data_IF_016109800508
#
_entry.id   IF_016109800508
#
_cell.length_a   1.000
_cell.length_b   1.000
_cell.length_c   1.000
_cell.angle_alpha   90.00
_cell.angle_beta   90.00
_cell.angle_gamma   90.00
#
_symmetry.space_group_name_H-M   'P 1'
#
loop_
_entity.id
_entity.type
_entity.pdbx_description
1 polymer ?
#
# COMPACT_ATOMS: atom_id res chain seq x y z
N UNK A 1 20.91 -0.22 38.63
CA UNK A 1 21.06 -0.25 36.89
C UNK A 1 20.23 -1.18 36.92
N UNK A 2 19.07 -0.55 36.41
CA UNK A 2 17.92 -0.79 35.22
C UNK A 2 17.45 -0.24 34.10
N UNK A 3 17.76 0.80 33.68
CA UNK A 3 17.66 2.28 33.09
C UNK A 3 18.03 1.74 31.58
N UNK A 4 19.14 0.72 31.58
CA UNK A 4 19.71 0.67 30.02
C UNK A 4 19.20 -0.46 29.65
N UNK A 5 18.18 -1.22 30.21
CA UNK A 5 17.15 -2.62 29.59
C UNK A 5 16.56 -1.76 28.81
N UNK A 6 15.47 -0.96 29.65
CA UNK A 6 13.86 -0.48 28.93
C UNK A 6 14.47 0.52 27.60
N UNK A 7 15.72 1.50 27.77
CA UNK A 7 15.84 1.95 26.51
C UNK A 7 16.04 1.19 24.86
N UNK A 8 17.05 -0.15 25.87
CA UNK A 8 17.04 -1.05 24.54
C UNK A 8 15.75 -1.90 24.07
N UNK A 9 15.24 -1.96 25.13
CA UNK A 9 13.38 -2.68 24.99
C UNK A 9 12.66 -1.98 23.76
N UNK A 10 13.08 -0.13 23.97
CA UNK A 10 12.28 0.72 23.07
C UNK A 10 12.86 0.39 21.60
N UNK A 11 13.98 0.39 21.96
CA UNK A 11 14.56 0.69 20.21
C UNK A 11 14.36 -0.12 19.40
N UNK A 12 14.49 -1.65 20.12
CA UNK A 12 14.07 -2.38 19.15
C UNK A 12 12.47 -2.49 18.81
N UNK A 13 11.56 -2.51 19.98
CA UNK A 13 10.32 -2.21 19.50
C UNK A 13 10.05 -1.18 18.13
N UNK A 14 10.45 0.37 18.24
CA UNK A 14 10.76 0.98 17.72
C UNK A 14 11.19 0.78 15.97
N UNK A 15 12.08 -0.61 16.03
CA UNK A 15 12.52 -0.65 14.47
C UNK A 15 11.22 -2.14 14.36
N UNK A 16 10.44 -2.52 14.86
CA UNK A 16 9.65 -3.57 14.42
C UNK A 16 8.54 -2.87 13.83
N UNK A 17 8.22 -1.76 14.63
CA UNK A 17 6.84 -0.98 14.00
C UNK A 17 7.43 -0.43 12.76
N UNK A 18 8.81 0.71 12.99
CA UNK A 18 8.78 1.30 11.47
C UNK A 18 9.30 0.10 10.27
N UNK A 19 9.84 -1.27 10.72
CA UNK A 19 9.67 -2.17 9.24
C UNK A 19 8.21 -2.28 8.46
N UNK A 20 7.29 -2.89 9.67
CA UNK A 20 6.12 -2.98 9.34
C UNK A 20 5.11 -2.11 8.42
N UNK A 21 5.97 -0.87 8.70
CA UNK A 21 5.00 0.43 7.59
C UNK A 21 6.04 0.17 6.57
N UNK A 22 7.66 0.05 6.68
CA UNK A 22 8.36 -0.34 5.29
C UNK A 22 7.79 -1.22 4.41
N UNK A 23 7.65 -2.90 4.77
CA UNK A 23 7.04 -3.32 4.37
C UNK A 23 5.72 -3.17 3.31
N UNK A 24 4.63 -2.72 4.10
CA UNK A 24 3.50 -2.17 3.51
C UNK A 24 3.59 -0.56 2.21
N UNK A 25 3.94 -0.22 2.47
CA UNK A 25 5.39 1.26 1.57
C UNK A 25 5.33 0.51 0.60
N UNK A 26 6.11 -0.78 0.46
CA UNK A 26 7.18 -1.43 -0.64
C UNK A 26 5.81 -2.15 -1.39
N UNK A 27 4.92 -2.86 -0.58
CA UNK A 27 3.97 -3.62 -0.90
C UNK A 27 3.02 -2.87 -1.76
N UNK A 28 2.43 -1.72 -1.04
CA UNK A 28 1.43 -0.79 -1.66
C UNK A 28 1.84 -0.42 -2.95
N UNK A 29 3.45 0.32 -2.87
CA UNK A 29 3.86 1.03 -4.24
C UNK A 29 4.08 0.36 -5.40
N UNK A 30 4.55 -1.07 -4.96
CA UNK A 30 4.65 -2.64 -5.91
C UNK A 30 3.18 -2.30 -6.52
N UNK A 31 1.89 -2.65 -5.84
CA UNK A 31 0.58 -2.96 -6.54
C UNK A 31 0.17 -2.06 -7.35
N UNK A 32 0.38 -0.37 -6.88
CA UNK A 32 -0.25 0.70 -7.58
C UNK A 32 0.60 0.80 -9.14
N UNK A 33 1.99 1.17 -8.88
CA UNK A 33 2.48 1.45 -9.89
C UNK A 33 3.07 -0.05 -10.70
N UNK A 34 2.64 -1.06 -11.22
CA UNK A 34 2.44 -2.13 -11.97
C UNK A 34 1.88 -2.48 -12.58
N UNK A 35 0.60 -1.26 -12.71
CA UNK A 35 -0.12 -0.84 -13.55
C UNK A 35 0.42 -0.07 -14.67
N UNK A 36 1.89 0.79 -14.34
CA UNK A 36 2.18 1.78 -14.89
C UNK A 36 3.75 1.49 -15.71
N UNK A 37 4.45 -0.03 -14.77
CA UNK A 37 5.59 -0.10 -15.72
C UNK A 37 6.00 -1.26 -14.33
N UNK A 38 7.47 -1.57 -14.84
CA UNK A 38 8.23 -2.73 -13.99
C UNK A 38 8.32 -2.41 -12.54
N UNK A 39 8.15 -2.92 -11.49
CA UNK A 39 8.52 -2.63 -10.31
C UNK A 39 9.37 -3.41 -9.71
N UNK A 40 10.27 -3.42 -9.05
CA UNK A 40 11.44 -3.95 -8.44
C UNK A 40 11.42 -3.68 -6.82
N UNK A 41 11.18 -4.03 -5.34
CA UNK A 41 11.49 -3.56 -4.49
C UNK A 41 12.62 -4.47 -4.17
N UNK A 42 13.41 -3.85 -3.22
CA UNK A 42 14.86 -4.57 -1.91
C UNK A 42 15.66 -4.63 -3.23
N UNK A 43 16.21 -3.77 -4.35
CA UNK A 43 17.24 -4.34 -4.86
C UNK A 43 18.34 -3.54 -4.22
N UNK A 44 19.62 -4.42 -4.68
CA UNK A 44 21.00 -4.25 -4.39
C UNK A 44 21.63 -3.51 -5.12
N UNK A 45 21.84 -2.06 -4.79
CA UNK A 45 22.84 -0.92 -5.40
C UNK A 45 24.12 -1.26 -5.57
N UNK A 46 24.71 -1.52 -4.39
CA UNK A 46 26.15 -1.75 -4.22
C UNK A 46 26.37 -2.68 -3.05
N UNK A 47 27.42 -3.53 -3.78
CA UNK A 47 27.83 -5.05 -3.36
C UNK A 47 28.25 -5.40 -2.01
N UNK A 48 27.86 -4.55 -0.69
CA UNK A 48 27.19 -4.43 0.79
C UNK A 48 26.46 -3.33 1.11
N UNK A 49 25.23 -4.24 1.19
CA UNK A 49 23.93 -3.03 2.22
C UNK A 49 23.41 -1.54 1.66
N UNK A 50 23.21 -1.60 0.54
CA UNK A 50 22.13 -0.55 -0.21
C UNK A 50 21.50 -1.04 -0.84
N UNK A 51 20.55 -1.04 -0.73
CA UNK A 51 19.37 -1.54 -1.44
C UNK A 51 18.17 -0.29 -1.22
N UNK A 52 17.51 -0.18 -2.90
CA UNK A 52 16.61 0.46 -2.79
C UNK A 52 15.29 0.24 -2.66
N UNK A 53 14.73 0.86 -2.18
CA UNK A 53 13.05 0.11 -1.66
C UNK A 53 12.07 -0.03 -2.71
N UNK A 54 11.71 1.05 -3.99
CA UNK A 54 11.06 0.67 -4.81
C UNK A 54 11.79 1.40 -6.05
N UNK A 55 12.40 0.54 -7.04
CA UNK A 55 12.87 0.80 -8.10
C UNK A 55 11.57 0.56 -9.12
N UNK A 56 11.77 1.05 -9.72
CA UNK A 56 10.41 1.76 -11.14
C UNK A 56 10.98 2.16 -12.42
N UNK A 57 10.34 1.34 -13.78
CA UNK A 57 10.75 1.54 -14.95
C UNK A 57 9.62 1.56 -15.91
N UNK A 58 9.18 2.50 -16.44
CA UNK A 58 7.81 2.45 -16.64
C UNK A 58 7.66 1.58 -18.61
N UNK A 59 6.74 1.13 -18.65
CA UNK A 59 6.70 0.28 -19.98
C UNK A 59 6.64 1.46 -21.02
N UNK A 60 7.09 0.74 -21.77
CA UNK A 60 7.41 1.87 -23.27
C UNK A 60 5.93 1.65 -23.91
N UNK A 61 5.32 1.39 -24.12
CA UNK A 61 3.36 1.70 -23.73
C UNK A 61 2.68 1.69 -22.98
N UNK A 62 2.34 3.10 -22.93
CA UNK A 62 1.35 3.41 -21.43
C UNK A 62 0.05 2.44 -21.39
N UNK A 63 -0.21 1.43 -20.60
CA UNK A 63 -1.37 0.25 -20.13
C UNK A 63 -2.37 1.65 -20.14
N UNK A 64 -3.21 1.45 -20.58
CA UNK A 64 -4.86 2.24 -20.30
C UNK A 64 -5.52 1.66 -19.22
N UNK A 65 -5.17 1.13 -18.39
CA UNK A 65 -5.90 0.82 -17.46
C UNK A 65 -7.18 1.66 -16.72
N UNK A 66 -7.06 2.74 -17.34
CA UNK A 66 -8.62 3.42 -16.87
C UNK A 66 -8.40 4.35 -15.40
N UNK A 67 -7.10 3.61 -14.53
CA UNK A 67 -7.36 4.11 -13.31
C UNK A 67 -6.17 5.23 -12.95
N UNK A 68 -6.76 6.30 -12.66
CA UNK A 68 -6.20 7.77 -12.73
C UNK A 68 -4.92 7.65 -11.43
N UNK A 69 -4.03 7.31 -10.92
CA UNK A 69 -3.15 7.60 -9.80
C UNK A 69 -2.20 9.04 -9.41
N UNK A 70 -3.35 10.12 -10.48
CA UNK A 70 -2.80 11.40 -9.97
C UNK A 70 -1.45 11.65 -10.00
N UNK A 71 -0.78 12.46 -8.92
CA UNK A 71 0.68 13.00 -9.40
C UNK A 71 1.30 11.69 -9.27
N UNK A 72 1.24 10.45 -9.21
CA UNK A 72 2.15 9.77 -8.93
C UNK A 72 2.18 9.25 -10.41
N UNK A 73 1.23 9.33 -11.57
CA UNK A 73 1.90 9.20 -12.87
C UNK A 73 2.88 10.51 -13.20
N UNK A 74 2.63 11.35 -13.01
CA UNK A 74 4.07 12.48 -13.12
C UNK A 74 4.89 11.88 -12.80
N UNK A 75 5.29 11.60 -11.51
CA UNK A 75 6.47 10.98 -10.89
C UNK A 75 7.12 9.69 -12.26
N UNK A 76 6.32 8.80 -12.40
CA UNK A 76 6.60 7.84 -13.01
C UNK A 76 6.55 7.76 -14.60
N UNK A 77 6.68 8.99 -14.41
CA UNK A 77 7.12 9.19 -16.59
C UNK A 77 8.54 8.74 -16.71
N UNK A 78 9.25 8.57 -16.03
CA UNK A 78 10.32 8.18 -15.96
C UNK A 78 11.09 6.96 -15.45
N UNK A 79 12.10 6.45 -15.21
CA UNK A 79 12.65 5.28 -14.68
C UNK A 79 13.30 6.17 -12.88
N UNK A 80 12.72 5.36 -12.13
CA UNK A 80 12.86 6.34 -10.56
C UNK A 80 12.87 5.50 -9.53
N UNK A 81 13.40 5.58 -8.65
CA UNK A 81 13.76 5.46 -7.05
C UNK A 81 12.69 5.88 -6.32
N UNK A 82 11.97 5.19 -5.14
CA UNK A 82 11.24 5.86 -4.45
C UNK A 82 11.38 5.33 -2.71
N UNK A 83 11.51 6.29 -2.06
CA UNK A 83 11.95 6.19 -0.40
C UNK A 83 11.28 6.51 -0.25
N UNK A 84 9.86 4.94 0.42
CA UNK A 84 9.27 6.11 1.77
C UNK A 84 9.57 5.74 3.09
N UNK A 85 9.34 7.00 4.05
CA UNK A 85 9.96 7.10 5.16
C UNK A 85 8.53 7.57 6.32
N UNK A 86 8.19 6.19 6.95
CA UNK A 86 7.69 6.54 8.43
C UNK A 86 6.79 7.68 9.59
N UNK A 87 8.74 8.53 9.19
CA UNK A 87 8.71 9.67 10.51
C UNK A 87 9.59 10.89 9.45
N UNK A 88 9.71 11.72 9.54
CA UNK A 88 10.95 12.45 9.03
C UNK A 88 12.09 12.62 8.85
N UNK A 89 12.76 12.51 7.32
CA UNK A 89 13.82 12.47 7.16
C UNK A 89 14.69 12.72 7.98
N UNK A 90 15.79 12.35 7.98
CA UNK A 90 16.92 12.30 8.79
C UNK A 90 18.00 13.09 7.38
N UNK A 91 19.21 14.06 8.28
CA UNK A 91 20.57 14.38 7.02
C UNK A 91 21.02 13.12 6.73
N UNK A 92 21.52 11.89 7.73
CA UNK A 92 21.89 10.68 7.22
C UNK A 92 21.51 9.89 6.55
N UNK A 93 19.40 9.65 6.21
CA UNK A 93 18.87 9.46 5.18
C UNK A 93 19.18 9.75 4.13
N UNK A 94 18.73 11.41 4.03
CA UNK A 94 19.18 11.97 2.70
C UNK A 94 19.82 11.62 1.73
N UNK A 95 21.13 11.77 2.48
CA UNK A 95 22.98 11.41 1.88
C UNK A 95 22.81 10.24 1.16
N UNK A 96 22.03 8.96 2.42
CA UNK A 96 22.06 7.54 1.81
C UNK A 96 21.46 7.71 0.63
N UNK A 97 20.02 7.82 0.81
CA UNK A 97 19.35 8.14 -1.06
C UNK A 97 20.25 8.75 -1.98
N UNK A 98 20.94 9.87 -1.79
CA UNK A 98 21.68 10.55 -2.84
C UNK A 98 22.71 9.58 -3.24
N UNK A 99 23.78 9.09 -2.48
CA UNK A 99 24.38 7.95 -2.17
C UNK A 99 23.81 6.87 -3.30
N UNK A 100 22.70 6.33 -3.50
CA UNK A 100 22.34 5.54 -4.11
C UNK A 100 21.88 5.88 -5.42
N UNK A 101 21.49 7.48 -5.81
CA UNK A 101 20.71 7.85 -6.98
C UNK A 101 22.14 8.32 -8.23
N UNK A 102 23.27 8.35 -7.02
CA UNK A 102 24.32 9.04 -7.85
C UNK A 102 24.75 7.32 -8.64
N UNK A 103 24.77 6.52 -7.59
CA UNK A 103 25.30 4.90 -8.00
C UNK A 103 24.36 4.53 -9.71
N UNK A 104 23.34 4.59 -9.38
CA UNK A 104 21.96 4.31 -10.41
C UNK A 104 22.32 5.31 -11.57
N UNK A 105 23.03 6.41 -12.06
CA UNK A 105 23.04 7.30 -12.42
C UNK A 105 24.23 7.04 -13.41
N UNK A 106 25.22 6.91 -12.85
CA UNK A 106 26.49 6.31 -13.29
C UNK A 106 26.93 5.08 -13.76
N UNK A 107 25.98 3.78 -13.19
CA UNK A 107 25.48 2.91 -14.16
C UNK A 107 24.52 2.91 -15.66
N UNK A 108 24.09 4.01 -15.29
CA UNK A 108 22.86 4.14 -16.89
C UNK A 108 23.77 5.01 -17.57
N UNK A 109 24.77 6.05 -17.19
CA UNK A 109 25.98 6.40 -18.29
C UNK A 109 26.68 5.60 -18.52
N UNK A 110 27.45 4.35 -17.72
CA UNK A 110 28.47 3.25 -18.17
C UNK A 110 27.85 2.48 -19.22
N UNK A 111 26.57 2.31 -19.22
CA UNK A 111 25.69 1.81 -19.96
C UNK A 111 25.45 2.40 -21.49
N UNK A 112 24.93 3.16 -21.08
CA UNK A 112 25.10 4.06 -22.60
C UNK A 112 26.42 4.19 -23.54
N UNK A 113 27.82 4.69 -22.72
CA UNK A 113 29.02 4.66 -23.26
C UNK A 113 29.09 3.31 -23.59
N UNK A 114 29.02 2.10 -22.92
CA UNK A 114 29.28 0.93 -23.74
C UNK A 114 27.97 0.33 -24.97
N UNK A 115 27.14 1.11 -24.61
CA UNK A 115 26.36 0.76 -26.57
C UNK A 115 26.48 1.75 -27.31
N UNK A 116 27.66 2.99 -27.07
CA UNK A 116 27.70 4.25 -28.02
C UNK A 116 26.34 4.81 -28.64
N UNK A 117 25.78 4.78 -27.48
CA UNK A 117 24.65 5.65 -27.53
C UNK A 117 24.96 6.91 -26.80
N UNK A 118 24.22 7.98 -27.31
CA UNK A 118 24.10 9.68 -26.43
C UNK A 118 22.82 8.81 -25.51
N UNK A 119 23.28 9.59 -24.74
CA UNK A 119 22.00 10.02 -23.24
C UNK A 119 21.89 10.80 -23.23
N UNK A 120 20.47 11.15 -22.29
CA UNK A 120 19.86 12.49 -22.13
C UNK A 120 19.93 12.36 -21.01
N UNK A 121 19.85 13.59 -20.41
CA UNK A 121 19.58 13.83 -19.01
C UNK A 121 18.39 13.20 -18.51
N UNK A 122 16.76 13.30 -19.39
CA UNK A 122 16.09 12.50 -19.00
C UNK A 122 15.85 10.83 -18.85
N UNK A 123 16.94 10.46 -19.35
CA UNK A 123 17.00 9.03 -19.10
C UNK A 123 17.39 8.72 -17.98
N UNK A 124 18.07 9.71 -17.22
CA UNK A 124 19.12 9.17 -15.94
C UNK A 124 17.17 9.09 -14.52
N UNK A 125 17.81 8.05 -13.86
CA UNK A 125 17.00 7.28 -12.99
C UNK A 125 16.46 8.52 -11.86
N UNK A 126 15.49 9.26 -11.29
CA UNK A 126 14.96 10.20 -10.70
C UNK A 126 14.52 9.58 -9.18
N UNK A 127 15.68 10.28 -7.94
CA UNK A 127 14.90 9.76 -6.32
C UNK A 127 13.79 10.50 -6.34
N UNK A 128 12.81 9.73 -5.77
CA UNK A 128 11.88 10.71 -5.09
C UNK A 128 11.86 9.93 -2.97
N UNK A 129 12.44 11.44 -2.19
CA UNK A 129 12.50 10.70 -1.29
C UNK A 129 10.73 10.98 -0.35
N UNK A 130 9.99 9.81 -0.18
CA UNK A 130 8.65 10.64 0.87
C UNK A 130 8.54 10.66 1.84
N UNK A 131 8.38 11.08 2.44
CA UNK A 131 8.49 11.96 4.12
C UNK A 131 7.01 12.62 4.24
N UNK A 132 6.47 12.29 5.94
CA UNK A 132 5.26 12.41 6.59
C UNK A 132 5.50 14.11 6.42
N UNK A 133 6.83 14.52 6.86
CA UNK A 133 6.85 15.87 7.35
C UNK A 133 8.38 16.47 6.61
N UNK A 134 8.72 17.68 6.43
CA UNK A 134 10.06 17.79 6.02
C UNK A 134 10.31 19.61 6.69
N UNK A 135 11.16 20.24 7.70
CA UNK A 135 11.47 21.39 8.30
C UNK A 135 11.87 21.92 7.06
N UNK A 136 11.56 23.49 7.35
CA UNK A 136 12.03 24.45 7.00
C UNK A 136 13.60 24.80 6.97
N UNK A 137 14.29 24.41 8.31
CA UNK A 137 15.61 24.32 8.18
C UNK A 137 16.62 23.52 7.54
N UNK A 138 15.53 22.62 7.68
CA UNK A 138 16.45 21.07 6.41
C UNK A 138 16.37 21.67 5.13
N UNK A 139 14.94 21.82 4.47
CA UNK A 139 14.84 22.24 3.27
C UNK A 139 15.95 23.64 2.60
N UNK A 140 16.33 24.84 3.74
CA UNK A 140 17.42 25.49 3.52
C UNK A 140 18.51 25.06 3.57
N UNK A 141 18.78 24.06 4.37
CA UNK A 141 19.81 23.25 4.15
C UNK A 141 20.15 21.97 3.40
N UNK A 142 19.16 22.11 2.29
CA UNK A 142 19.33 21.14 1.04
C UNK A 142 19.80 21.94 0.04
N UNK A 143 19.80 23.58 0.16
CA UNK A 143 19.07 24.50 -1.34
C UNK A 143 17.64 24.14 -1.93
N UNK A 144 16.82 23.08 -1.07
CA UNK A 144 15.21 22.45 -2.11
C UNK A 144 14.87 23.82 -2.38
N UNK A 145 14.33 23.67 -3.53
CA UNK A 145 13.45 24.85 -3.67
C UNK A 145 12.17 23.99 -4.16
N UNK A 146 10.76 24.95 -3.75
CA UNK A 146 9.29 24.65 -4.20
C UNK A 146 9.27 24.09 -5.73
N UNK A 147 8.72 22.91 -5.92
CA UNK A 147 8.44 22.38 -7.25
C UNK A 147 7.15 22.64 -7.60
N UNK A 148 6.21 23.34 -7.03
CA UNK A 148 5.03 23.36 -6.85
C UNK A 148 4.18 23.89 -8.38
N UNK A 149 5.18 24.76 -9.20
CA UNK A 149 4.66 25.02 -10.54
C UNK A 149 4.66 23.93 -11.81
N UNK A 150 5.46 22.78 -11.10
CA UNK A 150 5.41 21.46 -11.82
C UNK A 150 4.89 20.42 -11.63
N UNK A 151 4.82 20.13 -10.28
CA UNK A 151 3.84 19.32 -9.18
C UNK A 151 2.70 19.90 -8.62
N UNK A 152 2.79 19.81 -7.09
CA UNK A 152 2.22 20.27 -6.67
C UNK A 152 2.30 21.24 -5.28
N UNK A 153 2.30 21.87 -4.61
CA UNK A 153 2.28 22.09 -3.00
C UNK A 153 2.77 21.04 -2.26
N UNK A 154 3.78 20.77 -1.55
CA UNK A 154 4.70 19.91 -0.36
C UNK A 154 5.37 18.89 -1.82
N UNK A 155 6.03 19.21 -3.00
CA UNK A 155 6.77 18.56 -3.43
C UNK A 155 8.13 19.89 -3.40
N UNK A 156 9.75 19.52 -3.15
CA UNK A 156 10.81 19.68 -3.53
C UNK A 156 11.70 19.22 -4.08
N UNK A 157 12.66 19.99 -5.04
CA UNK A 157 13.58 19.69 -5.57
C UNK A 157 14.80 19.98 -5.53
N UNK A 158 15.83 19.48 -5.21
CA UNK A 158 16.99 19.41 -4.88
C UNK A 158 17.51 20.36 -6.75
N UNK A 159 18.64 20.61 -6.90
CA UNK A 159 19.57 20.91 -8.07
C UNK A 159 19.08 20.22 -9.63
N UNK A 160 19.01 20.44 -10.64
CA UNK A 160 18.60 19.03 -11.24
C UNK A 160 19.92 18.02 -11.41
N UNK A 161 21.10 18.72 -11.45
CA UNK A 161 22.26 17.49 -11.28
C UNK A 161 21.99 16.29 -10.34
N UNK A 162 21.42 16.72 -9.09
CA UNK A 162 21.19 15.55 -8.10
C UNK A 162 20.12 15.01 -8.35
N UNK A 163 19.19 14.88 -9.41
CA UNK A 163 18.11 14.07 -9.86
C UNK A 163 17.44 13.64 -8.73
N UNK A 164 17.16 14.14 -7.67
CA UNK A 164 16.29 14.51 -6.49
C UNK A 164 15.43 15.15 -6.22
N UNK A 165 14.23 14.87 -5.70
CA UNK A 165 13.24 15.29 -5.23
C UNK A 165 12.31 14.84 -4.40
N UNK A 166 11.92 15.50 -3.27
CA UNK A 166 11.51 15.33 -2.11
C UNK A 166 9.87 15.49 -1.84
N UNK A 167 8.94 14.74 -1.58
CA UNK A 167 7.66 15.01 -1.16
C UNK A 167 7.05 14.53 0.51
N UNK A 168 6.81 16.53 0.89
CA UNK A 168 6.58 16.48 2.39
C UNK A 168 4.90 16.02 2.23
N UNK A 169 4.37 14.60 2.77
CA UNK A 169 2.97 13.79 2.43
C UNK A 169 1.97 15.04 2.77
N UNK A 170 2.53 15.85 4.30
CA UNK A 170 1.49 16.24 4.91
C UNK A 170 1.19 17.62 4.86
N UNK A 171 2.09 17.88 3.31
CA UNK A 171 1.52 19.56 3.00
C UNK A 171 1.05 19.33 1.64
N UNK A 172 0.72 18.11 1.51
CA UNK A 172 0.25 18.06 -0.19
C UNK A 172 -1.24 18.32 -0.08
N UNK A 173 -2.00 18.88 -0.68
CA UNK A 173 -3.55 18.83 -0.87
C UNK A 173 -4.45 17.80 -0.80
N UNK A 174 -5.37 18.19 -0.07
CA UNK A 174 -6.20 16.96 0.04
C UNK A 174 -7.36 17.01 -1.25
N UNK A 175 -6.70 16.50 -1.81
CA UNK A 175 -7.23 15.73 -3.16
C UNK A 175 -7.33 14.72 -3.84
N UNK A 176 -8.43 14.66 -5.04
CA UNK A 176 -8.25 12.85 -5.22
C UNK A 176 -7.07 12.52 -6.38
N UNK A 177 -5.82 13.45 -6.49
CA UNK A 177 -4.26 13.74 -7.49
C UNK A 177 -3.48 13.41 -6.27
N UNK A 178 -3.56 13.36 -5.37
CA UNK A 178 -2.53 13.04 -3.84
C UNK A 178 -3.32 12.01 -3.10
N UNK A 179 -4.30 11.45 -3.40
CA UNK A 179 -4.85 10.31 -2.69
C UNK A 179 -3.76 9.50 -2.23
N UNK A 180 -3.12 8.98 -3.65
CA UNK A 180 -1.83 7.44 -3.81
C UNK A 180 -0.89 7.66 -2.93
N UNK A 181 -0.37 9.18 -2.72
CA UNK A 181 0.99 9.65 -2.13
C UNK A 181 0.50 9.61 -0.16
N UNK A 182 -0.70 9.72 -0.10
CA UNK A 182 -1.55 10.92 0.92
C UNK A 182 -1.87 9.06 2.10
N UNK A 183 -1.52 8.43 1.45
CA UNK A 183 -1.80 6.51 1.73
C UNK A 183 -0.76 6.45 2.36
N UNK A 184 0.22 6.97 1.77
CA UNK A 184 1.66 6.59 2.67
C UNK A 184 2.48 7.47 3.44
N UNK A 185 0.97 8.39 4.61
CA UNK A 185 1.23 9.52 5.45
C UNK A 185 1.41 8.67 6.57
N UNK A 186 1.34 9.70 7.76
CA UNK A 186 1.07 8.78 8.74
C UNK A 186 -0.15 9.61 9.79
N UNK A 187 -0.68 9.10 10.53
CA UNK A 187 -1.54 9.69 11.24
C UNK A 187 -2.84 9.98 11.11
N UNK A 188 -3.28 11.26 10.89
CA UNK A 188 -4.57 11.40 10.28
C UNK A 188 -4.51 11.79 8.98
N UNK A 189 -3.22 11.90 8.45
CA UNK A 189 -3.62 11.64 7.40
C UNK A 189 -3.25 10.73 6.40
N UNK A 190 -2.49 9.17 6.84
CA UNK A 190 -3.24 8.15 6.28
C UNK A 190 -4.58 7.90 6.52
N UNK A 191 -4.78 7.87 7.90
CA UNK A 191 -6.51 7.23 8.16
C UNK A 191 -7.59 8.05 6.99
N UNK A 192 -7.20 9.55 6.77
CA UNK A 192 -8.41 10.11 6.18
C UNK A 192 -8.36 9.42 4.65
N UNK A 193 -6.72 9.60 4.45
CA UNK A 193 -6.94 8.62 2.60
C UNK A 193 -7.41 7.31 2.60
N UNK A 194 -6.75 6.71 3.51
CA UNK A 194 -7.88 5.20 3.40
C UNK A 194 -9.35 5.38 3.79
N UNK A 195 -10.31 6.17 4.21
CA UNK A 195 -11.50 6.36 4.55
C UNK A 195 -12.28 6.76 2.48
N UNK A 196 -11.30 7.65 2.34
CA UNK A 196 -11.31 8.43 0.61
C UNK A 196 -10.78 7.07 -0.03
N UNK A 197 -9.94 6.36 -0.28
CA UNK A 197 -9.76 5.42 -0.81
C UNK A 197 -10.88 3.77 -1.00
N UNK A 198 -11.18 4.18 0.31
CA UNK A 198 -12.59 3.03 0.50
C UNK A 198 -13.86 3.47 -0.42
N UNK A 199 -13.98 4.95 -0.71
CA UNK A 199 -14.99 5.25 -1.62
C UNK A 199 -15.09 5.67 -2.91
N UNK A 200 -13.98 5.11 -3.59
CA UNK A 200 -13.85 5.49 -4.89
C UNK A 200 -14.11 4.08 -5.60
N UNK A 201 -14.60 4.75 -6.88
CA UNK A 201 -15.26 3.68 -7.98
C UNK A 201 -14.31 3.04 -8.55
N UNK A 202 -13.25 2.12 -8.00
CA UNK A 202 -12.26 1.68 -8.79
C UNK A 202 -12.47 -0.18 -9.12
N UNK A 203 -12.04 -0.74 -10.12
CA UNK A 203 -11.82 -1.80 -10.56
C UNK A 203 -11.84 -2.75 -9.05
N UNK A 204 -12.31 -3.87 -8.70
CA UNK A 204 -12.77 -4.68 -7.85
C UNK A 204 -11.29 -5.21 -7.56
N UNK A 205 -10.87 -5.33 -8.49
CA UNK A 205 -9.36 -6.37 -8.36
C UNK A 205 -7.72 -5.59 -7.63
N UNK A 206 -7.93 -4.81 -8.29
CA UNK A 206 -7.25 -3.36 -7.62
C UNK A 206 -7.28 -2.87 -6.09
N UNK A 207 -8.73 -2.57 -6.13
CA UNK A 207 -9.31 -2.41 -4.78
C UNK A 207 -9.29 -3.55 -3.69
N UNK A 208 -9.74 -4.56 -4.23
CA UNK A 208 -8.96 -5.61 -3.26
C UNK A 208 -8.00 -5.90 -2.99
N UNK A 209 -6.68 -5.74 -3.74
CA UNK A 209 -5.28 -5.86 -3.19
C UNK A 209 -5.13 -4.94 -2.29
N UNK A 210 -5.56 -3.75 -2.74
CA UNK A 210 -4.97 -2.46 -1.77
C UNK A 210 -5.49 -2.40 -0.14
N UNK A 211 -6.89 -3.41 -0.55
CA UNK A 211 -7.35 -3.05 0.69
C UNK A 211 -6.29 -4.41 2.03
N UNK A 212 -6.28 -5.83 1.05
CA UNK A 212 -5.62 -6.99 1.72
C UNK A 212 -4.28 -6.08 2.42
N UNK A 213 -3.78 -5.43 1.29
CA UNK A 213 -2.33 -4.65 1.82
C UNK A 213 -2.36 -3.87 3.40
N UNK A 214 -3.72 -3.02 3.50
CA UNK A 214 -4.00 -2.17 4.46
C UNK A 214 -4.92 -3.40 5.72
N UNK A 215 -5.20 -4.24 5.06
CA UNK A 215 -5.41 -5.54 6.56
C UNK A 215 -4.05 -6.27 6.74
N UNK A 216 -3.39 -6.70 6.05
CA UNK A 216 -1.96 -6.70 6.76
C UNK A 216 -1.13 -6.09 7.81
N UNK A 217 -1.23 -4.77 7.28
CA UNK A 217 -0.94 -4.00 8.08
C UNK A 217 -1.28 -3.77 9.45
N UNK A 218 -2.87 -4.01 9.54
CA UNK A 218 -3.77 -3.72 10.52
C UNK A 218 -3.16 -5.00 11.78
N UNK A 219 -2.95 -6.08 10.81
CA UNK A 219 -3.16 -7.43 11.56
C UNK A 219 -1.31 -7.53 11.95
N UNK A 220 -0.40 -6.46 11.78
CA UNK A 220 0.81 -6.78 11.82
C UNK A 220 0.93 -5.75 12.77
N UNK A 221 0.47 -4.81 12.98
CA UNK A 221 0.15 -3.36 14.02
C UNK A 221 -0.16 -4.00 15.87
N UNK A 222 -1.37 -4.53 15.09
CA UNK A 222 -2.40 -5.08 16.30
C UNK A 222 -1.36 -6.24 17.20
N UNK A 223 -0.58 -6.70 16.43
CA UNK A 223 0.58 -7.83 16.91
C UNK A 223 1.62 -7.25 17.66
N UNK A 224 2.26 -6.07 17.43
CA UNK A 224 3.11 -5.15 17.93
C UNK A 224 2.85 -4.56 18.94
N UNK A 225 3.97 -4.49 20.11
CA UNK A 225 4.23 -4.03 21.40
C UNK A 225 4.57 -2.72 21.27
N UNK A 226 4.65 -2.05 20.33
CA UNK A 226 5.98 -0.71 20.10
C UNK A 226 5.30 -0.01 19.54
N UNK A 227 4.07 0.34 19.61
CA UNK A 227 2.90 1.32 18.42
C UNK A 227 3.17 2.39 19.02
N UNK A 228 3.40 3.43 18.56
CA UNK A 228 2.83 4.92 19.02
C UNK A 228 1.38 5.24 18.99
N UNK A 229 0.93 6.29 19.79
CA UNK A 229 -0.15 6.84 19.35
C UNK A 229 -0.72 6.80 18.27
N UNK A 230 0.01 7.33 17.34
CA UNK A 230 -1.10 7.40 15.75
C UNK A 230 -0.77 6.26 14.96
N UNK A 231 -0.03 5.38 15.76
CA UNK A 231 -0.65 3.81 15.00
C UNK A 231 -1.62 2.94 15.67
N UNK A 232 -1.84 3.31 17.30
CA UNK A 232 -2.78 3.19 17.89
C UNK A 232 -4.30 3.38 17.08
N UNK A 233 -4.27 4.85 17.31
CA UNK A 233 -5.13 5.69 16.32
C UNK A 233 -5.82 4.99 15.12
N UNK A 234 -4.56 4.53 14.15
CA UNK A 234 -4.88 3.59 12.95
C UNK A 234 -5.71 2.26 13.39
N UNK A 235 -5.37 1.68 13.92
CA UNK A 235 -5.64 0.35 14.73
C UNK A 235 -7.28 0.48 14.84
N UNK A 236 -7.78 1.43 16.05
CA UNK A 236 -9.11 2.21 16.27
C UNK A 236 -9.79 2.14 15.11
N UNK A 237 -9.32 2.79 14.46
CA UNK A 237 -10.35 2.93 12.59
C UNK A 237 -10.47 2.06 11.86
N UNK A 238 -9.02 0.88 11.54
CA UNK A 238 -9.55 0.12 11.23
C UNK A 238 -10.19 -1.50 11.36
N UNK A 239 -10.20 -1.59 12.73
CA UNK A 239 -10.44 -2.60 13.73
C UNK A 239 -12.12 -2.87 12.67
N UNK A 240 -12.99 -1.81 12.94
CA UNK A 240 -14.25 -2.58 12.25
C UNK A 240 -14.09 -2.55 11.25
N UNK A 241 -13.35 -2.56 10.31
CA UNK A 241 -13.28 -2.66 8.72
C UNK A 241 -12.85 -3.95 8.97
N UNK A 242 -11.90 -4.25 9.15
CA UNK A 242 -11.48 -5.61 9.29
C UNK A 242 -12.71 -6.63 10.14
N UNK A 243 -13.20 -6.33 10.76
CA UNK A 243 -14.14 -7.22 11.53
C UNK A 243 -15.21 -7.31 10.52
N UNK A 244 -15.72 -6.71 9.59
CA UNK A 244 -16.47 -6.96 8.47
C UNK A 244 -16.14 -7.63 7.60
N UNK A 245 -14.62 -7.50 7.11
CA UNK A 245 -14.52 -8.09 6.39
C UNK A 245 -14.32 -9.73 7.06
N UNK A 246 -13.79 -9.89 8.08
CA UNK A 246 -14.23 -11.22 8.52
C UNK A 246 -15.58 -11.70 8.45
N UNK A 247 -16.31 -11.32 8.69
CA UNK A 247 -17.71 -11.72 8.79
C UNK A 247 -18.28 -11.88 7.61
N UNK A 248 -17.81 -10.85 6.24
CA UNK A 248 -18.18 -11.16 4.79
C UNK A 248 -17.32 -12.49 4.67
N UNK A 249 -15.62 -13.11 4.82
CA UNK A 249 -15.73 -14.21 4.63
C UNK A 249 -16.05 -15.39 4.95
N UNK A 250 -16.57 -15.40 6.06
CA UNK A 250 -17.31 -16.33 6.92
C UNK A 250 -18.42 -16.38 6.30
N UNK A 251 -19.58 -15.63 5.99
CA UNK A 251 -20.77 -15.47 4.95
C UNK A 251 -20.39 -16.62 4.01
N UNK A 252 -19.12 -15.50 3.03
CA UNK A 252 -18.99 -16.15 1.53
C UNK A 252 -18.57 -17.88 1.64
N UNK A 253 -17.90 -17.86 2.71
CA UNK A 253 -17.34 -19.59 3.18
C UNK A 253 -18.50 -20.54 3.52
N UNK A 254 -19.60 -19.94 4.24
CA UNK A 254 -20.84 -20.68 4.72
C UNK A 254 -21.77 -20.56 3.17
N UNK A 255 -21.74 -19.61 2.75
CA UNK A 255 -23.17 -19.75 1.50
C UNK A 255 -22.19 -20.68 0.05
N UNK A 256 -21.20 -20.68 0.23
CA UNK A 256 -20.19 -21.96 -0.77
C UNK A 256 -20.56 -23.46 -0.32
N UNK A 257 -21.04 -23.26 0.98
CA UNK A 257 -20.96 -24.88 1.93
C UNK A 257 -22.45 -24.78 1.53
N UNK A 258 -23.40 -24.14 1.74
CA UNK A 258 -24.40 -24.60 1.55
C UNK A 258 -24.85 -24.64 -0.25
N UNK A 259 -24.61 -24.01 -0.51
CA UNK A 259 -25.07 -24.24 -2.33
C UNK A 259 -24.20 -25.46 -2.56
N UNK A 260 -22.77 -25.85 -2.86
CA UNK A 260 -22.38 -27.11 -2.84
C UNK A 260 -23.17 -28.42 -1.95
N UNK A 261 -23.38 -28.01 -0.77
CA UNK A 261 -24.79 -29.67 0.03
C UNK A 261 -26.03 -29.48 -0.75
N UNK A 262 -26.48 -28.67 -0.80
CA UNK A 262 -27.83 -28.67 -1.88
C UNK A 262 -27.70 -28.93 -2.98
N UNK A 263 -26.49 -28.71 -3.96
CA UNK A 263 -26.68 -29.55 -5.25
C UNK A 263 -26.17 -31.00 -5.08
N UNK A 264 -25.16 -31.06 -4.14
CA UNK A 264 -24.71 -32.66 -3.55
C UNK A 264 -26.04 -33.52 -3.75
N UNK A 265 -26.71 -32.65 -2.87
CA UNK A 265 -28.37 -34.15 -2.82
C UNK A 265 -29.25 -33.78 -3.56
N UNK A 266 -29.07 -32.95 -3.88
CA UNK A 266 -30.70 -32.29 -4.63
C UNK A 266 -30.12 -32.06 -6.23
N UNK A 267 -29.54 -31.97 -6.32
CA UNK A 267 -28.48 -31.92 -8.33
C UNK A 267 -28.72 -30.40 -8.43
N UNK A 268 -29.50 -29.69 -9.79
CA UNK A 268 -28.96 -28.07 -9.71
C UNK A 268 -30.09 -27.72 -8.77
N UNK A 269 -29.45 -26.50 -8.25
CA UNK A 269 -30.60 -25.66 -7.32
C UNK A 269 -31.15 -24.55 -8.20
N UNK A 270 -32.47 -24.87 -8.14
CA UNK A 270 -33.71 -23.95 -8.43
C UNK A 270 -33.90 -22.75 -7.91
N UNK A 271 -34.83 -21.89 -8.62
CA UNK A 271 -35.49 -21.39 -7.48
C UNK A 271 -36.18 -20.93 -6.38
N UNK A 272 -36.66 -22.37 -6.29
CA UNK A 272 -37.68 -23.31 -4.47
C UNK A 272 -35.86 -22.81 -3.96
N UNK A 273 -34.88 -23.63 -4.47
CA UNK A 273 -33.76 -24.29 -3.49
C UNK A 273 -32.82 -23.17 -3.27
N UNK A 274 -33.14 -22.03 -4.27
CA UNK A 274 -31.52 -21.08 -3.84
C UNK A 274 -32.72 -19.98 -3.36
N UNK A 275 -33.82 -20.18 -3.20
CA UNK A 275 -34.58 -18.98 -1.72
C UNK A 275 -34.64 -19.47 -0.76
N UNK A 276 -33.84 -21.05 0.00
CA UNK A 276 -33.90 -21.10 1.80
C UNK A 276 -32.51 -20.96 1.50
N UNK A 277 -31.39 -20.27 0.82
CA UNK A 277 -30.51 -20.03 0.59
C UNK A 277 -29.91 -18.84 1.95
N UNK A 278 -30.41 -17.61 1.85
CA UNK A 278 -30.58 -16.70 2.76
C UNK A 278 -30.87 -17.09 3.83
N UNK A 279 -32.22 -17.88 4.18
CA UNK A 279 -32.46 -17.65 5.70
C UNK A 279 -31.47 -19.03 6.26
N UNK A 280 -30.81 -19.92 5.95
CA UNK A 280 -30.14 -20.62 6.22
C UNK A 280 -28.90 -20.08 6.21
N UNK A 281 -28.43 -19.31 5.45
CA UNK A 281 -26.96 -18.12 6.42
C UNK A 281 -27.26 -17.60 7.46
N UNK A 282 -28.09 -17.06 8.24
CA UNK A 282 -28.81 -16.47 9.18
C UNK A 282 -28.73 -17.39 10.27
N UNK A 283 -28.56 -18.68 10.07
CA UNK A 283 -28.78 -19.99 11.07
C UNK A 283 -27.08 -19.90 11.63
N UNK A 284 -26.84 -20.01 13.28
CA UNK A 284 -25.84 -20.56 13.06
C UNK A 284 -25.19 -21.82 12.44
N UNK A 285 -23.45 -21.82 12.23
CA UNK A 285 -23.05 -22.60 11.74
C UNK A 285 -23.18 -24.10 12.17
N UNK A 286 -22.85 -24.17 13.89
CA UNK A 286 -23.17 -25.25 14.63
C UNK A 286 -24.60 -25.91 14.33
N UNK A 287 -25.71 -25.00 13.99
CA UNK A 287 -27.10 -25.43 14.13
C UNK A 287 -27.32 -25.84 12.53
N UNK A 288 -26.60 -25.39 11.41
CA UNK A 288 -26.86 -25.97 10.09
C UNK A 288 -27.10 -27.04 9.46
N UNK A 289 -25.95 -27.63 10.30
CA UNK A 289 -25.61 -28.97 9.50
C UNK A 289 -26.82 -30.04 9.70
N UNK A 290 -27.67 -30.09 10.62
CA UNK A 290 -28.92 -31.09 11.01
C UNK A 290 -29.72 -30.66 9.16
N UNK A 291 -29.99 -29.60 9.44
CA UNK A 291 -31.13 -29.12 7.96
C UNK A 291 -30.59 -29.83 6.70
N UNK A 292 -29.24 -29.00 6.27
CA UNK A 292 -28.67 -29.84 5.21
C UNK A 292 -28.05 -30.88 5.03
N UNK A 293 -27.91 -31.47 5.91
CA UNK A 293 -27.81 -32.95 6.35
C UNK A 293 -29.22 -33.75 5.88
N UNK A 294 -29.93 -33.97 7.06
CA UNK A 294 -31.36 -34.67 7.83
C UNK A 294 -32.57 -34.58 6.67
N UNK A 295 -32.87 -33.31 6.26
CA UNK A 295 -33.99 -32.39 5.62
C UNK A 295 -34.36 -32.87 4.37
N UNK A 296 -34.86 -33.78 3.66
CA UNK A 296 -35.58 -33.32 2.26
C UNK A 296 -36.12 -32.41 1.93
N UNK A 297 -35.69 -32.00 0.46
CA UNK A 297 -35.83 -30.75 -0.43
C UNK A 297 -37.13 -30.51 0.11
N UNK A 298 -38.56 -31.03 0.25
CA UNK A 298 -39.82 -30.90 0.41
C UNK A 298 -39.90 -29.67 2.14
N UNK A 299 -39.24 -30.95 2.87
CA UNK A 299 -38.84 -30.17 4.39
C UNK A 299 -37.86 -28.78 4.41
N UNK A 300 -36.91 -28.65 3.41
CA UNK A 300 -36.26 -27.48 3.94
C UNK A 300 -37.13 -26.23 2.82
N UNK A 301 -37.85 -26.27 2.11
CA UNK A 301 -38.68 -25.12 1.11
C UNK A 301 -39.76 -24.75 2.43
N UNK A 302 -40.37 -26.30 2.91
CA UNK A 302 -41.60 -25.80 3.67
C UNK A 302 -40.89 -24.81 4.88
N UNK A 303 -39.45 -25.22 5.74
CA UNK A 303 -39.21 -24.18 6.62
C UNK A 303 -38.52 -22.61 6.55
N UNK A 304 -38.06 -22.93 5.25
CA UNK A 304 -37.10 -21.76 5.02
C UNK A 304 -37.32 -20.58 3.79
N UNK A 305 -38.60 -21.29 2.92
CA UNK A 305 -39.42 -20.05 2.12
C UNK A 305 -40.21 -19.60 2.98
N UNK A 306 -39.61 -18.05 2.64
CA UNK A 306 -40.44 -17.14 3.30
C UNK A 306 -41.82 -16.54 1.64
#
# INVERSE_FOLDING_TARGET
MPINWYYKSLKVLKKMTRFIHDQFAKGYLREILSLKGEVKTSIDIIGEKQEADVYFVPFSQPSSSGVSLGILEKIVTTTCVLEPYRNAVTPREIRSCIEKICVLCAKTEAKADKENRPLNEKELPVLWILTPTISQPMISRLNAFSAAKDYLQGVYSLGEIWQTKIIAIHQLPRTTETLWLRMLGKGRVQRRAISEFRQLPLDDELKGNVLELIYDLFVRLESDRGLDREDTELIMELSPLYQQRLENAVRQGKLLLIENLLRFRFGQLDDELSAVIDPLLEIPAEEISPFLIQFSREELIARFRN
#
